data_IF_835047955522
#
_entry.id   IF_835047955522
#
_cell.length_a   1.000
_cell.length_b   1.000
_cell.length_c   1.000
_cell.angle_alpha   90.00
_cell.angle_beta   90.00
_cell.angle_gamma   90.00
#
_symmetry.space_group_name_H-M   'P 1'
#
loop_
_entity.id
_entity.type
_entity.pdbx_description
1 polymer ?
#
# COMPACT_ATOMS: atom_id res chain seq x y z
N UNK A 1 31.09 93.72 -55.86
CA UNK A 1 31.71 93.49 -54.34
C UNK A 1 30.91 93.84 -52.98
N UNK A 2 30.86 93.13 -52.09
CA UNK A 2 30.40 93.49 -50.63
C UNK A 2 28.30 93.36 -50.86
N UNK A 3 28.07 92.21 -50.03
CA UNK A 3 27.86 91.96 -48.71
C UNK A 3 27.03 92.97 -48.51
N UNK A 4 25.59 92.27 -48.36
CA UNK A 4 25.15 91.86 -47.45
C UNK A 4 23.76 90.89 -47.30
N UNK A 5 24.28 89.40 -46.59
CA UNK A 5 22.94 88.29 -46.89
C UNK A 5 21.89 88.41 -45.19
N UNK A 6 20.79 88.69 -45.78
CA UNK A 6 20.17 88.53 -44.49
C UNK A 6 20.04 86.92 -44.18
N UNK A 7 20.58 87.21 -42.61
CA UNK A 7 20.81 85.88 -41.62
C UNK A 7 19.36 85.45 -41.49
N UNK A 8 19.05 84.18 -42.24
CA UNK A 8 18.12 83.45 -41.44
C UNK A 8 18.67 82.35 -40.59
N UNK A 9 18.34 82.81 -39.09
CA UNK A 9 18.83 82.16 -38.20
C UNK A 9 17.83 81.07 -37.59
N UNK A 10 18.57 80.01 -38.37
CA UNK A 10 17.34 78.25 -38.23
C UNK A 10 18.67 77.85 -37.08
N UNK A 11 18.42 77.78 -35.84
CA UNK A 11 19.15 76.55 -34.86
C UNK A 11 18.81 75.81 -34.68
N UNK A 12 19.35 74.31 -34.82
CA UNK A 12 19.66 73.13 -35.32
C UNK A 12 18.92 72.42 -33.73
N UNK A 13 17.86 71.40 -33.91
CA UNK A 13 18.30 70.35 -32.97
C UNK A 13 17.67 69.26 -33.51
N UNK A 14 19.21 68.60 -33.90
CA UNK A 14 18.77 67.03 -33.73
C UNK A 14 17.60 66.18 -33.92
N UNK A 15 18.08 65.34 -35.03
CA UNK A 15 17.77 64.31 -35.17
C UNK A 15 18.82 63.14 -34.39
N UNK A 16 18.21 62.95 -33.48
CA UNK A 16 18.59 61.82 -32.62
C UNK A 16 18.08 60.68 -33.18
N UNK A 17 17.98 60.00 -34.17
CA UNK A 17 18.24 58.56 -34.54
C UNK A 17 18.24 57.86 -33.16
N UNK A 18 17.04 57.17 -32.62
CA UNK A 18 17.31 56.30 -31.72
C UNK A 18 17.59 55.09 -32.38
N UNK A 19 19.20 54.87 -32.33
CA UNK A 19 19.80 53.58 -33.05
C UNK A 19 19.47 52.67 -31.67
N UNK A 20 18.43 51.79 -32.56
CA UNK A 20 18.21 50.77 -31.68
C UNK A 20 19.20 49.71 -31.87
N UNK A 21 19.76 49.93 -30.41
CA UNK A 21 20.82 48.94 -29.96
C UNK A 21 20.17 47.53 -30.33
N UNK A 22 20.07 46.60 -30.87
CA UNK A 22 19.83 45.29 -31.39
C UNK A 22 20.85 44.18 -30.54
N UNK A 23 20.28 43.64 -29.88
CA UNK A 23 21.40 42.41 -29.45
C UNK A 23 22.46 41.77 -30.04
N UNK A 24 23.65 41.78 -30.28
CA UNK A 24 24.45 41.06 -31.22
C UNK A 24 24.70 42.32 -32.40
N UNK A 25 25.00 43.16 -32.11
CA UNK A 25 25.40 44.28 -33.41
C UNK A 25 26.29 44.19 -34.25
N UNK A 26 27.26 43.45 -34.10
CA UNK A 26 28.15 42.94 -34.72
C UNK A 26 28.33 42.03 -35.74
N UNK A 27 27.02 40.75 -35.28
CA UNK A 27 26.88 39.63 -36.48
C UNK A 27 25.80 39.96 -37.56
N UNK A 28 26.09 39.04 -38.85
CA UNK A 28 25.25 39.40 -40.58
C UNK A 28 24.32 38.54 -39.84
N UNK A 29 23.00 39.51 -40.28
CA UNK A 29 21.74 39.03 -39.77
C UNK A 29 21.28 37.34 -40.45
N UNK A 30 21.95 37.12 -41.11
CA UNK A 30 21.59 35.33 -41.27
C UNK A 30 22.23 34.51 -40.37
N UNK A 31 23.22 34.83 -39.72
CA UNK A 31 23.92 34.47 -38.35
C UNK A 31 22.99 34.55 -37.05
N UNK A 32 22.23 35.91 -36.86
CA UNK A 32 21.69 35.92 -36.17
C UNK A 32 20.20 35.03 -35.93
N UNK A 33 19.87 34.82 -37.51
CA UNK A 33 18.50 33.81 -37.01
C UNK A 33 19.04 32.50 -37.35
N UNK A 34 20.55 31.71 -37.39
CA UNK A 34 20.60 30.71 -37.15
C UNK A 34 20.98 30.40 -35.58
N UNK A 35 21.48 30.85 -35.14
CA UNK A 35 21.47 31.18 -33.86
C UNK A 35 20.20 31.33 -33.02
N UNK A 36 19.06 31.88 -33.22
CA UNK A 36 17.87 31.60 -32.61
C UNK A 36 17.37 30.10 -33.17
N UNK A 37 17.46 29.92 -33.98
CA UNK A 37 16.96 28.15 -34.50
C UNK A 37 17.76 27.35 -33.84
N UNK A 38 19.02 27.69 -33.70
CA UNK A 38 19.74 26.50 -33.20
C UNK A 38 19.39 26.73 -31.63
N UNK A 39 19.56 27.61 -30.63
CA UNK A 39 19.07 27.95 -29.38
C UNK A 39 17.48 27.64 -29.54
N UNK A 40 16.46 27.31 -30.34
CA UNK A 40 15.10 27.23 -30.46
C UNK A 40 15.42 25.31 -30.04
N UNK A 41 15.99 24.87 -30.68
CA UNK A 41 16.08 23.47 -31.07
C UNK A 41 17.09 23.23 -29.95
N UNK A 42 18.21 23.89 -29.27
CA UNK A 42 18.66 23.29 -27.86
C UNK A 42 17.35 23.25 -26.57
N UNK A 43 16.66 24.80 -27.07
CA UNK A 43 15.66 24.52 -25.76
C UNK A 43 14.61 23.37 -26.08
N UNK A 44 14.11 23.10 -26.85
CA UNK A 44 12.97 21.83 -27.44
C UNK A 44 13.79 20.85 -26.62
N UNK A 45 15.45 20.21 -26.88
CA UNK A 45 15.76 19.00 -26.82
C UNK A 45 15.86 19.52 -25.12
N UNK A 46 16.21 20.31 -24.19
CA UNK A 46 16.24 20.66 -23.24
C UNK A 46 14.86 20.12 -22.14
N UNK A 47 13.64 21.05 -23.01
CA UNK A 47 12.41 20.49 -22.22
C UNK A 47 12.06 18.89 -22.66
N UNK A 48 12.09 18.36 -23.57
CA UNK A 48 12.15 16.92 -23.99
C UNK A 48 13.21 16.15 -23.40
N UNK A 49 14.03 16.52 -22.68
CA UNK A 49 15.04 15.59 -21.46
C UNK A 49 14.60 15.91 -20.27
N UNK A 50 14.12 17.04 -19.44
CA UNK A 50 13.42 17.46 -18.15
C UNK A 50 12.21 16.34 -18.29
N UNK A 51 11.20 16.25 -19.31
CA UNK A 51 10.04 16.14 -19.93
C UNK A 51 9.70 14.43 -19.64
N UNK A 52 11.20 14.00 -20.28
CA UNK A 52 11.71 12.21 -19.98
C UNK A 52 12.15 11.85 -18.45
N UNK A 53 12.80 12.82 -18.17
CA UNK A 53 13.50 12.45 -16.47
C UNK A 53 11.97 12.91 -15.19
N UNK A 54 10.82 13.60 -15.67
CA UNK A 54 9.99 13.70 -15.05
C UNK A 54 8.88 11.97 -15.30
N UNK A 55 8.65 12.43 -16.41
CA UNK A 55 7.79 10.87 -16.26
C UNK A 55 8.64 9.41 -16.16
N UNK A 56 10.17 9.43 -15.89
CA UNK A 56 10.28 8.29 -15.34
C UNK A 56 10.24 8.64 -14.07
N UNK A 57 10.68 9.74 -13.23
CA UNK A 57 10.11 9.80 -11.50
C UNK A 57 8.69 9.38 -11.43
N UNK A 58 7.77 9.93 -12.13
CA UNK A 58 6.31 9.67 -12.33
C UNK A 58 6.00 8.31 -12.57
N UNK A 59 6.38 7.43 -13.00
CA UNK A 59 6.77 6.34 -13.57
C UNK A 59 7.10 5.27 -12.02
N UNK A 60 8.09 5.76 -11.52
CA UNK A 60 8.71 4.81 -10.35
C UNK A 60 7.64 5.43 -9.12
N UNK A 61 7.27 6.59 -9.05
CA UNK A 61 6.60 7.06 -8.04
C UNK A 61 4.67 5.97 -8.34
N UNK A 62 4.23 6.02 -9.31
CA UNK A 62 3.26 5.61 -9.50
C UNK A 62 3.17 3.96 -9.02
N UNK A 63 4.53 2.98 -9.51
CA UNK A 63 5.00 2.02 -9.57
C UNK A 63 5.20 1.91 -7.85
N UNK A 64 5.81 2.78 -6.79
CA UNK A 64 5.32 2.62 -5.58
C UNK A 64 4.38 3.11 -5.04
N UNK A 65 3.27 3.81 -5.45
CA UNK A 65 2.02 3.77 -5.08
C UNK A 65 1.83 2.27 -4.93
N UNK A 66 1.12 1.79 -6.43
CA UNK A 66 0.72 0.52 -6.85
C UNK A 66 1.05 -0.61 -5.66
N UNK A 67 2.69 -0.43 -5.53
CA UNK A 67 2.96 -1.61 -4.88
C UNK A 67 2.30 -1.67 -3.14
N UNK A 68 2.06 -0.15 -2.60
CA UNK A 68 2.09 -0.18 -1.57
C UNK A 68 0.54 0.06 -1.07
N UNK A 69 -0.06 -0.17 -2.17
CA UNK A 69 -1.24 -0.26 -2.33
C UNK A 69 -2.18 -2.01 -2.19
N UNK A 70 -1.37 -2.28 -3.09
CA UNK A 70 -1.13 -3.79 -3.21
C UNK A 70 -0.39 -4.38 -1.84
N UNK A 71 0.31 -3.79 -1.07
CA UNK A 71 0.82 -4.30 0.41
C UNK A 71 0.02 -3.82 1.28
N UNK A 72 -1.16 -2.71 1.41
CA UNK A 72 -1.71 -2.45 2.01
C UNK A 72 -2.80 -2.84 2.69
N UNK A 73 -3.46 -3.13 0.89
CA UNK A 73 -4.87 -3.88 1.08
C UNK A 73 -4.65 -5.67 0.87
N UNK A 74 -3.29 -6.10 0.73
CA UNK A 74 -2.83 -7.34 1.50
C UNK A 74 -3.23 -7.52 2.70
N UNK A 75 -2.04 -6.55 3.58
CA UNK A 75 -2.65 -6.18 5.01
C UNK A 75 -3.79 -6.30 5.64
N UNK A 76 -4.30 -5.10 4.66
CA UNK A 76 -6.13 -5.00 5.65
C UNK A 76 -6.61 -6.31 5.47
N UNK A 77 -6.68 -7.54 4.19
CA UNK A 77 -7.19 -9.08 3.96
C UNK A 77 -6.74 -9.96 5.27
N UNK A 78 -4.94 -9.46 5.49
CA UNK A 78 -4.91 -10.52 6.76
C UNK A 78 -5.31 -10.15 8.19
N UNK A 79 -5.61 -8.84 8.63
CA UNK A 79 -5.90 -8.37 9.87
C UNK A 79 -7.12 -8.64 9.74
N UNK A 80 -8.03 -8.36 8.69
CA UNK A 80 -9.55 -9.14 8.68
C UNK A 80 -9.46 -10.51 8.86
N UNK A 81 -8.97 -11.41 8.44
CA UNK A 81 -9.00 -12.94 8.41
C UNK A 81 -8.55 -13.05 9.74
N UNK A 82 -7.41 -12.34 10.58
CA UNK A 82 -7.17 -12.67 12.32
C UNK A 82 -8.14 -12.16 13.23
N UNK A 83 -9.09 -11.60 12.38
CA UNK A 83 -9.96 -11.37 13.91
C UNK A 83 -11.14 -11.79 13.71
N UNK A 84 -11.94 -12.52 12.32
CA UNK A 84 -12.97 -13.37 11.95
C UNK A 84 -11.86 -14.69 12.51
N UNK A 85 -10.89 -15.40 12.64
CA UNK A 85 -10.40 -15.98 13.08
C UNK A 85 -10.80 -16.20 14.64
N UNK A 86 -10.38 -15.13 15.47
CA UNK A 86 -10.40 -14.77 16.71
C UNK A 86 -11.86 -14.56 17.15
N UNK A 87 -12.68 -14.30 16.23
CA UNK A 87 -14.26 -14.01 16.66
C UNK A 87 -14.90 -15.59 16.90
N UNK A 88 -14.33 -16.61 15.24
CA UNK A 88 -14.90 -17.95 15.51
C UNK A 88 -14.40 -18.87 16.85
N UNK A 89 -13.31 -18.63 17.27
CA UNK A 89 -12.78 -19.01 18.28
C UNK A 89 -13.64 -18.43 19.29
N UNK A 90 -13.67 -17.29 19.99
CA UNK A 90 -14.00 -17.36 20.72
C UNK A 90 -15.75 -17.63 20.98
N UNK A 91 -16.20 -17.52 19.61
CA UNK A 91 -17.84 -17.90 19.88
C UNK A 91 -17.81 -19.65 19.80
N UNK A 92 -16.73 -20.27 19.17
CA UNK A 92 -16.91 -21.73 19.78
C UNK A 92 -16.42 -21.77 21.18
N UNK A 93 -15.83 -21.31 22.05
CA UNK A 93 -15.99 -21.28 23.24
C UNK A 93 -16.72 -20.51 23.99
N UNK A 94 -16.83 -20.30 23.98
CA UNK A 94 -19.11 -19.45 24.39
C UNK A 94 -19.86 -20.56 24.17
N UNK A 95 -20.50 -21.03 22.85
CA UNK A 95 -21.72 -21.29 22.48
C UNK A 95 -21.21 -23.23 22.27
N UNK A 96 -19.77 -23.64 22.88
CA UNK A 96 -19.92 -24.78 22.18
C UNK A 96 -20.42 -25.24 20.61
N UNK A 97 -20.86 -24.79 19.88
CA UNK A 97 -21.29 -25.27 18.60
C UNK A 97 -20.45 -25.32 17.73
N UNK A 98 -20.43 -26.28 16.75
CA UNK A 98 -19.33 -26.90 16.15
C UNK A 98 -19.20 -25.85 14.61
N UNK A 99 -20.30 -25.36 14.06
CA UNK A 99 -20.12 -24.42 13.26
C UNK A 99 -19.10 -23.67 13.24
N UNK A 100 -18.83 -22.97 14.57
CA UNK A 100 -17.97 -22.54 14.68
C UNK A 100 -16.21 -22.54 14.69
N UNK A 101 -16.09 -24.49 14.70
CA UNK A 101 -14.94 -24.66 14.58
C UNK A 101 -15.00 -25.14 13.23
N UNK A 102 -15.66 -25.29 12.49
CA UNK A 102 -15.71 -25.25 10.70
C UNK A 102 -15.40 -23.99 9.90
N UNK A 103 -16.05 -23.16 10.82
CA UNK A 103 -15.47 -21.67 10.41
C UNK A 103 -14.41 -21.64 10.33
N UNK A 104 -13.86 -21.62 11.40
CA UNK A 104 -11.97 -21.38 12.00
C UNK A 104 -11.28 -22.38 11.27
N UNK A 105 -11.95 -23.35 10.35
CA UNK A 105 -10.70 -24.24 10.11
C UNK A 105 -10.82 -23.65 8.72
N UNK A 106 -11.90 -23.25 8.10
CA UNK A 106 -11.99 -22.79 6.94
C UNK A 106 -11.11 -21.04 6.64
N UNK A 107 -11.30 -20.58 7.68
CA UNK A 107 -10.86 -19.33 7.65
C UNK A 107 -9.00 -19.58 8.09
N UNK A 108 -8.69 -20.31 9.17
CA UNK A 108 -7.02 -20.49 9.14
C UNK A 108 -6.32 -20.86 7.76
N UNK A 109 -7.51 -22.04 6.83
CA UNK A 109 -6.16 -21.83 6.17
C UNK A 109 -6.58 -21.18 5.04
N UNK A 110 -7.74 -19.89 4.76
CA UNK A 110 -7.30 -18.66 3.93
C UNK A 110 -6.51 -17.65 4.32
N UNK A 111 -6.74 -17.34 5.98
CA UNK A 111 -5.44 -16.61 6.48
C UNK A 111 -3.73 -17.31 6.58
N UNK A 112 -3.29 -18.41 6.49
CA UNK A 112 -2.14 -19.44 6.16
C UNK A 112 -1.83 -18.64 4.62
N UNK A 113 -2.95 -18.87 3.96
CA UNK A 113 -2.75 -18.16 2.04
C UNK A 113 -2.50 -16.91 2.17
N UNK A 114 -3.41 -15.90 2.49
CA UNK A 114 -2.37 -14.22 2.70
C UNK A 114 -1.21 -14.38 3.08
N UNK A 115 -1.07 -14.75 4.77
CA UNK A 115 0.32 -14.15 5.07
C UNK A 115 1.60 -14.87 4.12
N UNK A 116 1.07 -16.13 3.45
CA UNK A 116 2.16 -16.73 2.52
C UNK A 116 2.42 -15.76 1.31
N UNK A 117 1.15 -15.31 0.84
CA UNK A 117 1.50 -14.34 -0.13
C UNK A 117 2.15 -13.27 0.30
N UNK A 118 1.49 -12.39 1.28
CA UNK A 118 2.38 -11.41 2.14
C UNK A 118 3.98 -11.60 2.45
N UNK A 119 4.32 -13.03 2.53
CA UNK A 119 5.57 -13.10 2.53
C UNK A 119 6.44 -12.99 1.58
N UNK A 120 6.19 -13.66 0.68
CA UNK A 120 6.66 -13.59 -1.17
C UNK A 120 6.91 -12.35 -1.48
N UNK A 121 5.99 -11.16 -1.50
CA UNK A 121 6.14 -10.02 -1.11
C UNK A 121 7.71 -9.21 -1.26
N UNK A 122 8.72 -8.97 -2.02
CA UNK A 122 10.19 -8.06 -2.00
C UNK A 122 9.60 -7.01 -1.17
N UNK A 123 9.06 -5.99 -1.29
CA UNK A 123 8.25 -4.84 -0.57
C UNK A 123 8.19 -4.97 0.92
N UNK A 124 7.61 -6.26 1.54
CA UNK A 124 7.37 -6.79 2.74
C UNK A 124 8.66 -6.95 3.53
N UNK A 125 10.28 -7.04 3.11
CA UNK A 125 11.26 -6.84 3.55
C UNK A 125 11.67 -6.50 4.72
N UNK A 126 10.97 -4.97 5.09
CA UNK A 126 11.32 -4.28 6.41
C UNK A 126 10.40 -4.75 7.24
N UNK A 127 9.07 -5.64 7.24
CA UNK A 127 8.28 -6.27 7.45
C UNK A 127 8.45 -7.67 7.92
N UNK A 128 9.47 -8.20 7.36
CA UNK A 128 9.60 -9.78 6.99
C UNK A 128 9.65 -10.15 8.52
N UNK A 129 10.59 -9.58 9.76
CA UNK A 129 10.32 -10.15 11.07
C UNK A 129 8.84 -10.39 11.97
N UNK A 130 8.14 -9.05 11.70
CA UNK A 130 6.68 -8.75 12.50
C UNK A 130 5.88 -9.73 11.45
N UNK A 131 6.35 -10.11 10.27
CA UNK A 131 5.85 -10.62 9.68
C UNK A 131 5.42 -12.63 10.10
N UNK A 132 7.00 -13.20 10.00
CA UNK A 132 7.37 -13.82 10.59
C UNK A 132 6.71 -14.30 12.31
N UNK A 133 7.02 -13.27 13.33
CA UNK A 133 5.75 -13.40 14.28
C UNK A 133 4.95 -13.86 14.24
N UNK A 134 3.83 -13.00 13.27
CA UNK A 134 2.55 -12.96 12.89
C UNK A 134 1.98 -14.34 12.38
N UNK A 135 2.21 -15.05 11.52
CA UNK A 135 2.71 -16.48 11.19
C UNK A 135 2.91 -17.23 12.60
N UNK A 136 3.77 -16.84 13.05
CA UNK A 136 4.43 -18.02 14.35
C UNK A 136 2.91 -17.75 15.43
N UNK A 137 2.52 -16.50 15.59
CA UNK A 137 1.57 -16.56 16.43
C UNK A 137 0.10 -17.13 16.05
N UNK A 138 -0.39 -16.99 14.54
CA UNK A 138 -1.68 -17.36 14.21
C UNK A 138 -1.49 -18.84 13.95
N UNK A 139 0.39 -19.81 14.19
CA UNK A 139 0.02 -21.30 13.73
C UNK A 139 -0.28 -21.50 15.45
N UNK A 140 0.87 -20.74 16.62
CA UNK A 140 0.29 -20.62 17.60
C UNK A 140 -1.63 -21.23 18.36
N UNK A 141 -1.96 -20.11 17.80
CA UNK A 141 -3.49 -19.92 18.32
C UNK A 141 -4.36 -21.19 17.43
N UNK A 142 -3.92 -21.39 16.42
CA UNK A 142 -4.99 -22.55 15.98
C UNK A 142 -3.89 -24.17 16.72
N UNK A 143 -3.14 -24.60 17.27
CA UNK A 143 -2.46 -25.03 18.01
C UNK A 143 -3.04 -25.29 19.86
N UNK A 144 -3.61 -23.97 19.67
CA UNK A 144 -4.18 -23.81 21.28
C UNK A 144 -5.64 -24.32 20.83
N UNK A 145 -6.49 -23.82 20.25
CA UNK A 145 -7.59 -23.90 19.47
C UNK A 145 -7.78 -25.51 19.46
N UNK A 146 -7.10 -26.36 18.45
CA UNK A 146 -6.99 -27.41 17.94
C UNK A 146 -7.33 -28.63 19.76
N UNK A 147 -6.54 -28.29 20.42
CA UNK A 147 -5.99 -28.67 22.36
C UNK A 147 -7.40 -28.40 22.48
N UNK A 148 -8.19 -27.03 22.28
CA UNK A 148 -9.63 -26.87 22.69
C UNK A 148 -10.65 -27.89 22.52
N UNK A 149 -10.70 -28.22 20.88
CA UNK A 149 -11.57 -28.82 20.27
C UNK A 149 -11.24 -30.48 20.75
N UNK A 150 -10.51 -31.28 20.98
CA UNK A 150 -9.74 -32.33 21.86
C UNK A 150 -10.69 -32.55 23.41
N UNK A 151 -10.45 -31.42 23.85
CA UNK A 151 -10.36 -31.26 25.19
C UNK A 151 -12.49 -30.99 25.57
N UNK A 152 -12.72 -30.35 24.44
CA UNK A 152 -14.32 -30.34 24.38
C UNK A 152 -14.89 -31.73 23.83
N UNK A 153 -14.09 -32.82 23.04
CA UNK A 153 -15.00 -33.40 22.83
C UNK A 153 -14.75 -35.01 23.29
N UNK A 154 -13.84 -34.45 24.42
CA UNK A 154 -13.21 -35.49 25.58
C UNK A 154 -14.77 -35.30 26.55
N UNK A 155 -14.83 -34.11 27.16
CA UNK A 155 -15.81 -33.59 27.99
C UNK A 155 -17.27 -34.06 27.14
N UNK A 156 -17.49 -33.99 26.25
CA UNK A 156 -18.92 -34.04 25.53
C UNK A 156 -19.40 -32.64 25.42
N UNK A 157 -19.96 -32.71 23.93
CA UNK A 157 -20.58 -31.19 23.53
C UNK A 157 -22.36 -31.70 23.79
N UNK A 158 -22.60 -32.73 24.57
CA UNK A 158 -23.74 -32.72 24.19
C UNK A 158 -24.38 -33.54 26.06
N UNK A 159 -25.37 -33.77 26.61
CA UNK A 159 -25.99 -34.30 27.62
C UNK A 159 -25.54 -36.23 27.52
N UNK A 160 -25.50 -36.73 26.68
CA UNK A 160 -25.56 -37.82 25.93
C UNK A 160 -23.89 -38.66 25.60
N UNK A 161 -22.97 -37.73 25.59
CA UNK A 161 -21.86 -38.06 24.99
C UNK A 161 -20.50 -37.62 26.00
N UNK A 162 -19.35 -38.21 26.09
CA UNK A 162 -18.37 -37.92 26.34
C UNK A 162 -18.41 -37.81 28.00
N UNK A 163 -17.06 -37.62 28.73
CA UNK A 163 -16.93 -37.95 30.19
C UNK A 163 -18.18 -37.27 31.17
N UNK A 164 -19.00 -36.28 30.98
CA UNK A 164 -20.15 -35.87 31.58
C UNK A 164 -20.91 -36.89 31.37
N UNK A 165 -21.56 -37.41 30.33
CA UNK A 165 -22.82 -38.22 30.09
C UNK A 165 -22.07 -39.46 31.08
N UNK A 166 -20.63 -40.41 30.78
CA UNK A 166 -20.48 -41.38 31.74
C UNK A 166 -20.31 -41.04 33.20
N UNK A 167 -20.79 -40.15 33.90
CA UNK A 167 -20.44 -39.78 34.87
C UNK A 167 -21.77 -39.98 35.39
N UNK A 168 -23.22 -39.11 34.66
CA UNK A 168 -24.36 -38.81 34.83
C UNK A 168 -24.98 -40.40 35.04
N UNK A 169 -24.71 -40.83 34.06
CA UNK A 169 -25.19 -42.35 34.00
C UNK A 169 -24.39 -43.73 35.03
N UNK A 170 -23.25 -43.06 35.37
CA UNK A 170 -22.48 -43.69 36.39
C UNK A 170 -23.30 -43.45 37.72
N UNK A 171 -23.23 -42.18 38.21
CA UNK A 171 -24.69 -41.89 39.07
C UNK A 171 -25.65 -42.44 39.80
N UNK A 172 -26.68 -42.42 38.31
CA UNK A 172 -27.72 -42.77 38.63
C UNK A 172 -27.84 -44.49 38.82
N UNK A 173 -26.86 -44.82 38.30
CA UNK A 173 -26.57 -46.82 38.88
C UNK A 173 -26.21 -46.63 39.93
N UNK A 174 -25.48 -46.19 40.20
CA UNK A 174 -25.52 -46.12 42.12
C UNK A 174 -26.69 -45.57 42.84
N UNK A 175 -27.19 -44.28 42.42
CA UNK A 175 -28.27 -44.47 43.16
C UNK A 175 -29.18 -45.25 42.82
N UNK A 176 -29.76 -46.32 42.01
CA UNK A 176 -30.80 -47.08 41.90
C UNK A 176 -29.91 -48.57 42.44
N UNK A 177 -28.43 -48.66 42.96
CA UNK A 177 -28.24 -49.60 43.53
C UNK A 177 -28.80 -49.40 45.30
N UNK A 178 -28.53 -48.59 45.63
CA UNK A 178 -28.25 -47.81 46.77
C UNK A 178 -29.66 -47.83 47.30
N UNK A 179 -30.62 -47.48 46.41
CA UNK A 179 -32.01 -47.54 46.65
C UNK A 179 -32.54 -48.84 46.37
N UNK A 180 -32.16 -49.92 45.50
CA UNK A 180 -32.73 -51.17 46.73
C UNK A 180 -31.95 -52.38 47.36
N UNK A 181 -31.38 -51.66 47.83
CA UNK A 181 -31.05 -51.98 49.34
C UNK A 181 -31.74 -51.72 50.36
#
# INVERSE_FOLDING_TARGET
MAKEKVVKQTLPIEEQSAGSRTFLSGIRLNSRVILFVVIGILSLAAMGGVFFNAEQRLRIALDSLTSSYDIANLSFRVETAILALNSDSQNFLISKKTIYAENYSKRSSEAAILLTNLQRLPAASNGQMMLKTLIESVTKHATYFQNTLQIQSLIGTSKDKGLVAKTAISGTKLQTQISAT
#
